data_IF_977255746120
#
_entry.id   IF_977255746120
#
_cell.length_a   1.000
_cell.length_b   1.000
_cell.length_c   1.000
_cell.angle_alpha   90.00
_cell.angle_beta   90.00
_cell.angle_gamma   90.00
#
_symmetry.space_group_name_H-M   'P 1'
#
loop_
_entity.id
_entity.type
_entity.pdbx_description
1 polymer ?
#
# COMPACT_ATOMS: atom_id res chain seq x y z
N UNK A 1 -12.88 14.32 14.59
CA UNK A 1 -12.19 14.87 12.65
C UNK A 1 -11.06 14.52 13.03
N UNK A 2 -10.20 13.22 12.93
CA UNK A 2 -8.84 12.55 12.76
C UNK A 2 -8.45 13.43 12.07
N UNK A 3 -7.69 14.12 11.79
CA UNK A 3 -7.11 14.83 10.15
C UNK A 3 -6.38 13.73 10.00
N UNK A 4 -6.70 13.47 8.83
CA UNK A 4 -5.91 12.23 8.10
C UNK A 4 -4.60 12.08 7.95
N UNK A 5 -3.38 11.40 7.14
CA UNK A 5 -2.26 11.46 7.10
C UNK A 5 -2.41 13.09 5.95
N UNK A 6 -1.07 13.08 6.35
CA UNK A 6 -1.03 14.53 5.80
C UNK A 6 0.04 14.24 4.30
N UNK A 7 -0.36 14.72 3.23
CA UNK A 7 0.18 14.48 1.96
C UNK A 7 1.22 15.61 1.85
N UNK A 8 2.30 15.38 1.72
CA UNK A 8 3.31 15.69 1.12
C UNK A 8 3.41 16.58 -0.06
N UNK A 9 2.53 16.63 -1.28
CA UNK A 9 2.61 17.41 -2.00
C UNK A 9 3.23 16.64 -3.61
N UNK A 10 4.14 15.27 -3.40
CA UNK A 10 4.73 14.72 -4.16
C UNK A 10 4.57 14.44 -5.85
N UNK A 11 4.93 15.08 -7.10
CA UNK A 11 4.20 15.19 -8.12
C UNK A 11 5.36 14.92 -8.78
N UNK A 12 5.56 14.19 -10.18
CA UNK A 12 6.32 14.22 -11.26
C UNK A 12 5.75 14.38 -12.44
N UNK A 13 6.31 14.96 -13.11
CA UNK A 13 5.57 15.95 -14.53
C UNK A 13 6.33 15.47 -15.51
N UNK A 14 6.21 15.00 -16.54
CA UNK A 14 6.82 14.24 -18.21
C UNK A 14 6.16 15.24 -18.88
N UNK A 15 7.08 16.24 -19.77
CA UNK A 15 6.69 16.48 -20.85
C UNK A 15 7.58 17.72 -21.30
N UNK A 16 7.32 17.96 -23.33
CA UNK A 16 8.03 19.18 -23.66
C UNK A 16 8.13 20.22 -22.65
N UNK A 17 9.02 21.05 -22.83
CA UNK A 17 9.23 22.37 -22.54
C UNK A 17 8.89 23.26 -23.71
N UNK A 18 7.82 23.84 -22.47
CA UNK A 18 7.17 25.28 -23.56
C UNK A 18 7.84 26.79 -22.83
N UNK A 19 8.13 27.35 -23.84
CA UNK A 19 9.05 28.76 -23.16
C UNK A 19 7.74 29.68 -22.42
N UNK A 20 7.61 30.50 -21.22
CA UNK A 20 7.10 31.27 -20.98
C UNK A 20 7.68 32.36 -20.42
N UNK A 21 8.55 33.60 -21.29
CA UNK A 21 9.81 34.20 -21.12
C UNK A 21 9.09 35.39 -21.26
N UNK A 22 9.47 36.40 -19.94
CA UNK A 22 9.56 37.71 -20.33
C UNK A 22 10.77 38.56 -20.04
N UNK A 23 11.31 37.71 -19.18
CA UNK A 23 12.77 38.37 -18.90
C UNK A 23 13.77 37.52 -18.88
N UNK A 24 15.30 38.19 -18.87
CA UNK A 24 16.77 37.24 -18.49
C UNK A 24 16.96 37.19 -17.22
N UNK A 25 17.01 35.90 -16.82
CA UNK A 25 17.28 35.33 -15.38
C UNK A 25 16.28 36.34 -14.36
N UNK A 26 16.35 35.25 -13.11
CA UNK A 26 16.10 35.26 -11.88
C UNK A 26 16.61 33.68 -11.12
N UNK A 27 16.69 34.38 -10.17
CA UNK A 27 16.83 33.09 -8.77
C UNK A 27 15.57 32.29 -8.17
N UNK A 28 14.71 32.68 -9.11
CA UNK A 28 13.54 31.65 -9.42
C UNK A 28 12.96 31.81 -10.32
N UNK A 29 12.06 31.02 -11.37
CA UNK A 29 11.36 31.42 -12.54
C UNK A 29 10.32 30.75 -12.79
N UNK A 30 9.67 30.51 -13.90
CA UNK A 30 8.47 29.82 -14.46
C UNK A 30 8.75 29.33 -16.01
N UNK A 31 8.53 27.74 -15.87
CA UNK A 31 8.79 26.48 -16.90
C UNK A 31 7.22 26.37 -17.14
N UNK A 32 7.20 26.39 -18.47
CA UNK A 32 5.68 25.43 -19.05
C UNK A 32 5.91 24.05 -19.12
N UNK A 33 5.57 22.77 -18.61
CA UNK A 33 5.59 21.47 -18.95
C UNK A 33 4.18 21.35 -19.72
N UNK A 34 4.36 20.49 -20.72
CA UNK A 34 2.56 20.32 -21.36
C UNK A 34 1.65 21.53 -21.08
N UNK A 35 0.85 21.52 -19.99
CA UNK A 35 0.35 23.04 -19.72
C UNK A 35 0.24 23.33 -18.14
N UNK A 36 1.00 23.08 -17.91
CA UNK A 36 1.55 23.34 -16.32
C UNK A 36 2.35 23.64 -15.90
N UNK A 37 2.25 24.52 -15.09
CA UNK A 37 3.42 25.81 -14.45
C UNK A 37 4.18 25.20 -13.65
N UNK A 38 5.16 25.10 -14.20
CA UNK A 38 6.04 24.60 -13.22
C UNK A 38 7.54 25.65 -12.51
N UNK A 39 7.41 25.92 -11.26
CA UNK A 39 8.06 26.77 -10.54
C UNK A 39 9.56 26.32 -10.18
N UNK A 40 10.62 27.22 -10.50
CA UNK A 40 11.83 26.75 -9.86
C UNK A 40 12.48 27.41 -8.96
N UNK A 41 13.73 27.59 -8.42
CA UNK A 41 14.33 28.55 -7.66
C UNK A 41 15.85 28.42 -7.34
N UNK A 42 16.56 28.83 -6.75
CA UNK A 42 18.25 28.86 -6.58
C UNK A 42 18.04 27.30 -6.00
N UNK A 43 17.31 26.84 -4.90
CA UNK A 43 17.37 25.40 -4.27
C UNK A 43 16.71 24.23 -5.61
N UNK A 44 16.55 24.50 -6.98
CA UNK A 44 15.80 23.62 -7.97
C UNK A 44 17.23 23.15 -8.28
N UNK A 45 17.10 21.39 -7.94
CA UNK A 45 18.34 20.83 -8.89
C UNK A 45 18.16 19.97 -10.08
N UNK A 46 19.05 21.14 -11.28
CA UNK A 46 19.00 20.86 -12.41
C UNK A 46 20.21 19.50 -12.81
N UNK A 47 19.30 18.38 -13.44
CA UNK A 47 19.93 17.52 -14.33
C UNK A 47 20.47 17.47 -15.83
N UNK A 48 21.47 17.66 -16.37
CA UNK A 48 22.42 17.76 -15.96
C UNK A 48 23.15 19.23 -15.39
N UNK A 49 23.59 19.47 -14.49
CA UNK A 49 23.38 21.02 -13.54
C UNK A 49 24.13 21.96 -14.39
N UNK A 50 24.75 21.84 -15.67
CA UNK A 50 24.72 22.82 -17.10
C UNK A 50 23.16 23.20 -17.97
N UNK A 51 22.74 22.31 -17.57
CA UNK A 51 21.04 22.27 -18.09
C UNK A 51 20.45 24.21 -17.93
N UNK A 52 20.00 24.37 -18.40
CA UNK A 52 19.78 25.92 -18.54
C UNK A 52 18.32 25.61 -19.48
N UNK A 53 17.17 25.66 -18.73
CA UNK A 53 16.32 25.35 -19.34
C UNK A 53 14.98 26.97 -19.92
N UNK A 54 15.90 27.89 -19.67
CA UNK A 54 15.29 29.22 -20.06
C UNK A 54 16.08 29.00 -21.69
N UNK A 55 16.85 28.33 -22.05
CA UNK A 55 17.60 28.33 -23.79
C UNK A 55 16.74 26.99 -24.89
N UNK A 56 16.06 26.45 -24.88
CA UNK A 56 15.53 25.62 -25.75
C UNK A 56 14.08 25.22 -25.28
N UNK A 57 13.26 25.85 -26.70
CA UNK A 57 11.97 25.06 -26.47
C UNK A 57 11.83 24.19 -26.75
N UNK A 58 11.20 22.90 -26.70
CA UNK A 58 10.56 21.78 -26.90
C UNK A 58 12.28 20.86 -26.51
N UNK A 59 12.22 20.61 -25.18
CA UNK A 59 12.97 20.03 -24.68
C UNK A 59 12.36 18.99 -23.94
N UNK A 60 12.55 17.81 -23.76
CA UNK A 60 11.64 16.37 -22.93
C UNK A 60 12.46 17.20 -21.40
N UNK A 61 11.49 16.91 -20.92
CA UNK A 61 11.83 16.96 -19.04
C UNK A 61 10.59 16.55 -18.04
N UNK A 62 11.21 15.93 -17.06
CA UNK A 62 11.21 15.14 -15.98
C UNK A 62 11.14 16.49 -14.67
N UNK A 63 10.03 16.77 -14.23
CA UNK A 63 9.87 17.61 -12.72
C UNK A 63 9.80 16.36 -12.10
N UNK A 64 10.43 16.60 -10.87
CA UNK A 64 9.68 16.37 -9.65
C UNK A 64 9.64 17.46 -8.68
N UNK A 65 8.81 17.33 -7.76
CA UNK A 65 8.52 18.59 -6.93
C UNK A 65 7.28 18.44 -6.18
N UNK A 66 6.55 19.81 -5.44
CA UNK A 66 5.49 19.67 -4.57
C UNK A 66 4.36 20.75 -5.58
N UNK A 67 3.05 20.05 -5.41
CA UNK A 67 2.26 21.04 -5.83
C UNK A 67 1.83 21.99 -4.68
N UNK A 68 1.95 23.66 -5.31
CA UNK A 68 1.27 24.07 -4.55
C UNK A 68 0.46 24.28 -3.68
N UNK A 69 0.30 24.34 -2.30
CA UNK A 69 -1.21 24.33 -1.47
C UNK A 69 -1.64 25.95 -1.31
N UNK A 70 -2.31 26.06 -1.49
CA UNK A 70 -2.91 27.43 -1.66
C UNK A 70 -2.23 28.85 -0.89
N UNK A 71 -1.29 28.49 0.45
CA UNK A 71 -1.31 29.28 0.96
C UNK A 71 0.15 30.32 0.98
N UNK A 72 0.80 30.22 0.16
CA UNK A 72 2.08 30.79 -0.22
C UNK A 72 2.04 31.46 -1.25
N UNK A 73 0.93 32.64 -1.54
CA UNK A 73 0.48 33.24 -1.97
C UNK A 73 2.00 34.49 -2.76
N UNK A 74 2.94 34.40 -1.54
CA UNK A 74 3.87 35.49 -1.50
C UNK A 74 5.48 35.08 -2.02
N UNK A 75 5.31 34.00 -2.82
CA UNK A 75 6.90 33.39 -3.87
C UNK A 75 6.32 33.81 -5.04
N UNK A 76 6.88 34.65 -5.81
CA UNK A 76 6.71 34.45 -7.09
C UNK A 76 7.58 33.97 -7.61
N UNK A 77 7.54 33.02 -9.03
CA UNK A 77 6.30 33.34 -9.89
C UNK A 77 5.20 32.33 -9.33
N UNK A 78 5.00 31.84 -8.21
CA UNK A 78 4.18 30.58 -7.84
C UNK A 78 2.89 31.04 -7.06
N UNK A 79 1.69 31.44 -8.01
CA UNK A 79 0.54 31.88 -7.62
C UNK A 79 -0.71 31.54 -7.63
N UNK A 80 -0.55 30.02 -8.96
CA UNK A 80 -1.54 29.06 -9.42
C UNK A 80 -1.95 28.41 -8.10
N UNK A 81 -2.91 27.69 -8.38
CA UNK A 81 -3.35 26.97 -7.18
C UNK A 81 -2.85 25.09 -7.44
N UNK A 82 -2.52 25.11 -9.13
CA UNK A 82 -1.97 23.91 -9.57
C UNK A 82 -0.25 24.18 -10.12
N UNK A 83 0.20 25.32 -9.30
CA UNK A 83 1.86 25.35 -9.49
C UNK A 83 2.69 23.97 -8.76
N UNK A 84 3.56 23.81 -9.75
CA UNK A 84 4.22 23.06 -9.40
C UNK A 84 5.72 23.67 -8.87
N UNK A 85 5.87 23.28 -7.33
CA UNK A 85 7.32 23.54 -6.85
C UNK A 85 8.29 22.92 -7.77
N UNK A 86 9.02 22.72 -8.29
CA UNK A 86 10.21 21.98 -8.40
C UNK A 86 11.22 21.83 -7.68
N UNK A 87 11.42 20.75 -7.04
CA UNK A 87 12.60 20.26 -6.01
C UNK A 87 13.93 19.90 -7.15
N UNK A 88 13.51 19.36 -8.59
CA UNK A 88 14.18 18.74 -9.52
C UNK A 88 14.16 18.60 -11.19
N UNK A 89 14.77 19.36 -11.80
CA UNK A 89 14.25 19.16 -13.00
C UNK A 89 15.64 18.37 -14.09
N UNK A 90 14.66 17.50 -14.61
CA UNK A 90 15.93 16.64 -15.77
C UNK A 90 15.86 16.79 -16.98
N UNK A 91 16.27 16.71 -17.87
CA UNK A 91 16.67 16.45 -19.14
C UNK A 91 16.43 15.48 -19.80
N UNK A 92 15.88 14.62 -20.85
CA UNK A 92 15.57 13.83 -21.44
C UNK A 92 15.78 13.98 -22.58
N UNK A 93 15.89 12.91 -23.16
CA UNK A 93 15.96 12.34 -24.73
C UNK A 93 15.40 12.28 -24.95
N UNK A 94 13.83 11.92 -24.75
CA UNK A 94 12.16 11.10 -25.04
C UNK A 94 11.11 11.07 -24.42
N UNK A 95 10.57 10.76 -24.31
CA UNK A 95 9.04 10.13 -23.33
C UNK A 95 8.37 9.60 -23.87
N UNK A 96 8.22 9.57 -25.30
CA UNK A 96 7.85 8.43 -26.22
C UNK A 96 5.92 8.86 -26.14
N UNK A 97 5.32 7.76 -25.50
CA UNK A 97 3.51 7.69 -25.42
C UNK A 97 3.67 8.67 -24.10
N UNK A 98 4.18 8.93 -23.08
CA UNK A 98 4.50 9.54 -22.15
C UNK A 98 4.41 10.95 -22.05
N UNK A 99 4.80 11.82 -23.37
CA UNK A 99 5.37 13.03 -23.29
C UNK A 99 4.48 13.80 -22.56
N UNK A 100 3.09 13.65 -22.22
CA UNK A 100 2.22 14.94 -21.65
C UNK A 100 1.57 14.76 -20.51
N UNK A 101 2.27 13.55 -19.94
CA UNK A 101 1.41 12.75 -18.54
C UNK A 101 1.98 13.37 -17.01
N UNK A 102 1.25 13.26 -16.29
CA UNK A 102 1.65 13.59 -14.88
C UNK A 102 1.33 12.34 -14.51
N UNK A 103 2.18 12.00 -13.22
CA UNK A 103 2.01 11.44 -12.43
C UNK A 103 2.06 11.93 -11.03
N UNK A 104 0.72 11.70 -9.85
CA UNK A 104 0.54 12.73 -8.70
C UNK A 104 0.45 11.41 -7.60
N UNK A 105 1.23 11.15 -6.75
CA UNK A 105 1.26 10.20 -5.61
C UNK A 105 0.02 11.04 -4.66
N UNK A 106 -0.38 10.25 -3.52
CA UNK A 106 -1.51 10.85 -2.06
C UNK A 106 -2.58 10.01 -1.96
N UNK A 107 -3.09 10.27 -0.84
CA UNK A 107 -4.63 9.98 -0.98
C UNK A 107 -5.43 10.48 -1.59
N UNK A 108 -6.44 9.46 -1.83
CA UNK A 108 -8.15 9.80 -1.98
C UNK A 108 -8.62 10.71 -1.16
N UNK A 109 -9.12 11.18 -1.75
CA UNK A 109 -10.34 12.19 -1.20
C UNK A 109 -11.80 12.63 -1.73
N UNK A 110 -12.87 12.93 -0.96
CA UNK A 110 -14.15 13.26 -2.23
C UNK A 110 -14.38 11.85 -3.05
N UNK A 111 -14.24 10.69 -2.87
CA UNK A 111 -14.40 9.89 -4.17
C UNK A 111 -16.16 9.90 -3.91
N UNK A 112 -16.41 10.21 -5.11
CA UNK A 112 -17.77 9.81 -5.96
C UNK A 112 -17.58 8.48 -6.10
N UNK A 113 -17.56 8.53 -7.61
CA UNK A 113 -16.43 7.14 -8.76
C UNK A 113 -15.42 7.10 -9.25
N UNK A 114 -15.52 6.33 -10.31
CA UNK A 114 -13.76 6.12 -11.01
C UNK A 114 -13.55 7.64 -11.47
N UNK A 115 -14.56 8.39 -12.08
CA UNK A 115 -14.80 9.51 -12.38
C UNK A 115 -14.80 11.06 -12.24
N UNK A 116 -14.53 11.10 -10.75
CA UNK A 116 -14.94 11.91 -9.85
C UNK A 116 -14.53 11.71 -8.27
N UNK A 117 -13.06 11.78 -8.24
CA UNK A 117 -12.43 12.25 -6.95
C UNK A 117 -11.00 13.24 -6.84
N UNK A 118 -10.74 13.44 -5.52
CA UNK A 118 -9.60 14.17 -5.74
C UNK A 118 -8.19 13.22 -5.65
N UNK A 119 -6.47 13.39 -5.54
CA UNK A 119 -5.62 13.31 -4.71
C UNK A 119 -4.72 14.39 -4.62
N UNK A 120 -4.56 14.53 -3.52
CA UNK A 120 -4.68 15.79 -2.74
C UNK A 120 -5.46 16.84 -3.24
N UNK A 121 -4.99 17.92 -4.04
CA UNK A 121 -6.42 18.84 -4.80
C UNK A 121 -5.93 18.86 -6.24
N UNK A 122 -5.77 18.12 -6.70
CA UNK A 122 -6.24 17.37 -8.06
C UNK A 122 -7.15 16.61 -8.40
N UNK A 123 -8.31 17.12 -9.08
CA UNK A 123 -9.61 15.94 -9.36
C UNK A 123 -8.90 15.29 -10.45
N UNK A 124 -9.51 14.43 -10.32
CA UNK A 124 -9.12 13.17 -10.95
C UNK A 124 -10.53 12.36 -12.06
N UNK A 125 -10.26 11.96 -12.85
CA UNK A 125 -11.06 11.55 -13.69
C UNK A 125 -10.59 9.88 -14.13
N UNK A 126 -10.30 8.85 -13.61
CA UNK A 126 -10.30 7.69 -13.90
C UNK A 126 -11.15 6.53 -14.32
N UNK A 127 -12.13 7.37 -15.04
CA UNK A 127 -13.53 6.64 -15.77
C UNK A 127 -12.56 5.52 -16.68
N UNK A 128 -11.81 6.02 -17.61
CA UNK A 128 -10.53 5.22 -18.70
C UNK A 128 -9.34 4.42 -17.97
N UNK A 129 -8.83 4.58 -16.84
CA UNK A 129 -7.72 4.31 -16.38
C UNK A 129 -7.90 2.15 -16.19
N UNK A 130 -6.41 2.14 -16.27
CA UNK A 130 -6.40 0.53 -15.77
C UNK A 130 -5.75 0.65 -14.35
N UNK A 131 -6.54 -0.04 -13.10
CA UNK A 131 -6.69 -0.13 -12.21
C UNK A 131 -5.31 -1.50 -11.77
N UNK A 132 -4.43 -0.82 -10.93
CA UNK A 132 -2.96 -2.29 -10.24
C UNK A 132 -2.95 -1.76 -8.89
N UNK A 133 -3.65 -2.74 -8.33
CA UNK A 133 -3.65 -4.42 -8.97
C UNK A 133 -5.11 -4.78 -9.90
N UNK A 134 -5.63 -5.10 -10.26
CA UNK A 134 -6.89 -5.57 -11.66
C UNK A 134 -7.92 -5.64 -10.22
N UNK A 135 -9.47 -4.80 -10.35
CA UNK A 135 -10.11 -5.01 -9.19
C UNK A 135 -9.89 -4.29 -8.13
N UNK A 136 -8.64 -3.33 -8.11
CA UNK A 136 -8.37 -2.64 -7.09
C UNK A 136 -9.75 -1.46 -7.34
N UNK A 137 -10.69 -1.30 -5.81
CA UNK A 137 -11.50 -0.34 -5.45
C UNK A 137 -10.98 0.97 -4.70
N UNK A 138 -11.56 1.78 -5.13
CA UNK A 138 -11.11 3.16 -4.70
C UNK A 138 -12.12 3.87 -3.29
N UNK A 139 -11.49 3.81 -2.19
CA UNK A 139 -12.20 5.37 -1.49
C UNK A 139 -11.27 6.09 -0.76
N UNK A 140 -12.21 6.88 -0.32
CA UNK A 140 -11.25 7.91 0.63
C UNK A 140 -10.21 7.49 1.76
N UNK A 141 -8.65 8.18 1.64
CA UNK A 141 -7.88 7.58 2.37
C UNK A 141 -7.40 6.74 1.74
N UNK A 142 -7.03 5.70 0.40
CA UNK A 142 -6.34 5.55 -0.09
C UNK A 142 -5.33 5.44 -0.79
N UNK A 143 -4.04 4.99 -0.54
CA UNK A 143 -2.86 5.79 -0.95
C UNK A 143 -2.66 5.81 -2.36
N UNK A 144 -2.52 6.08 -3.00
CA UNK A 144 -2.31 5.90 -4.65
C UNK A 144 -1.78 6.61 -5.25
N UNK A 145 -0.75 6.19 -6.44
CA UNK A 145 -0.27 6.80 -7.79
C UNK A 145 -0.94 6.87 -8.95
N UNK A 146 -1.26 7.93 -9.73
CA UNK A 146 -2.24 7.97 -10.15
C UNK A 146 -1.53 9.09 -11.55
N UNK A 147 -1.82 8.58 -12.98
CA UNK A 147 -0.56 8.70 -14.12
C UNK A 147 -2.13 8.93 -15.29
N UNK A 148 -1.73 10.39 -15.72
CA UNK A 148 -2.22 10.73 -17.05
C UNK A 148 -1.83 11.97 -17.75
N UNK A 149 -2.83 12.33 -18.57
CA UNK A 149 -2.75 13.54 -18.73
C UNK A 149 -3.93 14.81 -18.34
N UNK A 150 -3.71 16.10 -17.98
CA UNK A 150 -4.37 16.94 -17.43
C UNK A 150 -4.66 17.57 -18.88
N UNK A 151 -6.23 17.89 -18.72
CA UNK A 151 -7.09 18.51 -19.62
C UNK A 151 -8.40 18.81 -18.86
N UNK A 152 -8.07 20.98 -19.39
CA UNK A 152 -8.71 21.73 -18.20
C UNK A 152 -8.97 21.36 -17.36
N UNK A 153 -8.13 21.07 -16.53
CA UNK A 153 -7.52 21.17 -14.74
C UNK A 153 -8.11 19.87 -14.59
N UNK A 154 -8.25 19.09 -15.20
CA UNK A 154 -9.01 17.36 -14.88
C UNK A 154 -7.92 16.37 -14.97
N UNK A 155 -7.62 15.70 -14.48
CA UNK A 155 -6.29 14.73 -14.40
C UNK A 155 -7.43 13.70 -15.25
N UNK A 156 -7.49 13.50 -16.40
CA UNK A 156 -7.57 12.36 -17.00
C UNK A 156 -6.57 10.78 -16.89
N UNK A 157 -7.25 10.26 -15.95
CA UNK A 157 -6.08 9.34 -15.49
C UNK A 157 -6.38 8.11 -16.62
N UNK A 158 -5.00 7.30 -17.07
CA UNK A 158 -4.51 6.23 -18.07
C UNK A 158 -4.58 5.47 -17.62
N UNK A 159 -4.17 5.24 -15.54
CA UNK A 159 -3.66 4.37 -14.49
C UNK A 159 -3.56 5.07 -13.39
N UNK A 160 -4.00 3.86 -12.50
CA UNK A 160 -4.29 4.41 -10.83
C UNK A 160 -3.47 2.82 -10.50
N UNK A 161 -2.51 3.12 -9.83
CA UNK A 161 -1.57 2.18 -9.19
C UNK A 161 -2.08 2.49 -7.24
N UNK A 162 -2.28 0.73 -6.91
CA UNK A 162 -2.17 1.39 -5.35
C UNK A 162 -0.74 1.32 -4.63
N UNK A 163 -0.62 2.49 -3.81
CA UNK A 163 0.63 2.31 -2.89
C UNK A 163 0.16 2.36 -1.47
N UNK A 164 -1.08 2.22 -1.39
CA UNK A 164 -1.00 1.70 0.30
C UNK A 164 -0.76 0.90 1.04
N UNK A 165 -0.70 0.01 2.19
CA UNK A 165 -0.40 -0.89 3.18
C UNK A 165 -0.58 -2.10 2.97
N UNK A 166 0.17 -2.88 2.28
CA UNK A 166 -0.03 -4.03 1.98
C UNK A 166 -0.16 -5.46 2.93
N UNK A 167 -1.08 -6.11 2.62
CA UNK A 167 -1.08 -7.41 3.53
C UNK A 167 0.06 -7.99 3.26
N UNK A 168 0.66 -8.82 4.04
CA UNK A 168 1.65 -9.92 3.66
C UNK A 168 1.41 -11.42 3.96
N UNK A 169 1.60 -12.29 3.89
CA UNK A 169 1.58 -13.79 4.12
C UNK A 169 2.39 -14.66 3.28
N UNK A 170 3.34 -15.22 4.97
CA UNK A 170 4.46 -15.92 4.54
C UNK A 170 4.27 -17.28 5.02
N UNK A 171 3.82 -18.37 4.02
CA UNK A 171 3.75 -20.01 4.33
C UNK A 171 4.51 -21.09 3.29
N UNK A 172 4.33 -22.48 3.72
CA UNK A 172 4.71 -22.91 2.74
C UNK A 172 3.42 -23.31 2.15
N UNK A 173 4.14 -23.42 0.69
CA UNK A 173 2.56 -24.42 -0.25
C UNK A 173 1.97 -25.59 0.01
N UNK A 174 1.09 -26.05 0.93
CA UNK A 174 0.34 -26.88 0.46
C UNK A 174 0.01 -27.43 -0.45
N UNK A 175 -0.17 -28.92 -0.27
CA UNK A 175 -0.63 -29.69 -1.34
C UNK A 175 -2.55 -29.20 -1.83
N UNK A 176 -2.19 -28.54 -3.29
CA UNK A 176 -3.52 -28.27 -3.84
C UNK A 176 -3.98 -26.67 -3.74
N UNK A 177 -3.22 -25.98 -2.97
CA UNK A 177 -2.76 -24.43 -2.51
C UNK A 177 -2.77 -23.97 -4.32
N UNK A 178 -2.76 -24.69 -5.50
CA UNK A 178 -1.87 -23.56 -6.64
C UNK A 178 -3.63 -23.90 -7.40
N UNK A 179 -4.45 -22.75 -7.08
CA UNK A 179 -5.52 -22.79 -8.43
C UNK A 179 -5.27 -22.36 -9.96
N UNK A 180 -6.57 -21.88 -10.46
CA UNK A 180 -6.36 -21.14 -11.80
C UNK A 180 -6.58 -19.65 -10.91
N UNK A 181 -5.35 -19.01 -11.73
CA UNK A 181 -5.09 -17.52 -11.20
C UNK A 181 -5.02 -17.25 -9.92
N UNK A 182 -4.97 -18.37 -8.63
CA UNK A 182 -5.07 -18.25 -7.11
C UNK A 182 -3.99 -18.75 -6.55
N UNK A 183 -3.19 -18.45 -5.95
CA UNK A 183 -2.94 -19.36 -4.60
C UNK A 183 -3.20 -19.20 -3.27
N UNK A 184 -3.77 -20.50 -2.91
CA UNK A 184 -4.19 -20.55 -1.52
C UNK A 184 -3.12 -20.88 0.03
N UNK A 185 -2.88 -20.03 0.59
CA UNK A 185 -1.76 -20.03 1.73
C UNK A 185 -2.81 -20.66 2.83
N UNK A 186 -2.11 -21.45 4.53
CA UNK A 186 -3.02 -21.58 5.33
C UNK A 186 -4.49 -22.21 5.31
N UNK A 187 -4.64 -22.75 4.10
CA UNK A 187 -5.57 -23.72 4.02
C UNK A 187 -6.99 -22.71 3.64
N UNK A 188 -7.04 -21.73 4.11
CA UNK A 188 -7.86 -20.69 3.65
C UNK A 188 -7.71 -19.21 3.04
N UNK A 189 -6.57 -19.06 3.10
CA UNK A 189 -6.32 -17.95 2.93
C UNK A 189 -6.12 -17.41 1.03
N UNK A 190 -7.35 -17.42 0.51
CA UNK A 190 -6.69 -17.14 -0.98
C UNK A 190 -6.37 -15.81 -1.52
N UNK A 191 -5.54 -15.82 -2.63
CA UNK A 191 -4.90 -14.72 -2.98
C UNK A 191 -5.02 -14.75 -4.38
N UNK A 192 -5.73 -14.30 -5.41
CA UNK A 192 -5.75 -13.80 -6.61
C UNK A 192 -4.16 -13.14 -7.16
N UNK A 193 -3.83 -13.22 -8.28
CA UNK A 193 -2.84 -13.06 -8.68
C UNK A 193 -2.87 -12.63 -10.53
N UNK A 194 -2.46 -11.50 -11.09
CA UNK A 194 -2.68 -11.40 -12.63
C UNK A 194 -0.94 -10.50 -12.75
N UNK A 195 -1.39 -9.84 -14.25
CA UNK A 195 -0.19 -9.63 -14.77
C UNK A 195 0.50 -8.38 -14.46
N UNK A 196 0.36 -8.18 -13.49
CA UNK A 196 0.82 -6.75 -12.20
C UNK A 196 1.40 -7.14 -11.33
N UNK A 197 1.64 -8.61 -11.37
CA UNK A 197 2.27 -9.06 -9.81
C UNK A 197 3.74 -9.68 -10.21
N UNK A 198 4.47 -8.88 -9.41
CA UNK A 198 6.02 -9.27 -9.73
C UNK A 198 6.34 -10.36 -8.93
N UNK A 199 7.01 -11.31 -9.75
CA UNK A 199 7.68 -12.29 -9.57
C UNK A 199 9.46 -12.56 -9.01
N UNK A 200 9.86 -13.70 -8.12
CA UNK A 200 10.99 -12.99 -7.35
C UNK A 200 10.86 -14.50 -7.21
N UNK A 201 12.63 -14.45 -6.70
CA UNK A 201 13.42 -15.85 -6.37
C UNK A 201 14.66 -15.46 -5.66
N UNK A 202 14.50 -15.63 -4.52
CA UNK A 202 15.75 -15.13 -3.36
C UNK A 202 16.58 -16.58 -3.23
N UNK A 203 15.87 -17.37 -3.54
CA UNK A 203 16.74 -19.04 -2.96
C UNK A 203 17.42 -19.52 -4.71
N UNK A 204 16.96 -19.22 -5.75
CA UNK A 204 17.48 -19.77 -6.90
C UNK A 204 18.21 -18.64 -7.97
N UNK A 205 17.39 -17.42 -7.89
CA UNK A 205 17.67 -16.28 -8.64
C UNK A 205 17.28 -16.24 -9.68
N UNK A 206 16.04 -17.02 -10.10
CA UNK A 206 15.68 -17.42 -11.34
C UNK A 206 14.78 -15.71 -11.93
N UNK A 207 15.51 -15.11 -12.86
CA UNK A 207 14.61 -13.97 -13.47
C UNK A 207 13.48 -14.28 -13.93
N UNK A 208 13.26 -15.77 -14.34
CA UNK A 208 12.12 -16.18 -14.85
C UNK A 208 11.33 -17.01 -14.11
N UNK A 209 11.18 -16.48 -13.00
CA UNK A 209 10.49 -16.96 -11.93
C UNK A 209 8.92 -16.38 -11.93
N UNK A 210 8.15 -17.57 -12.22
CA UNK A 210 6.08 -17.11 -12.26
C UNK A 210 5.33 -18.10 -11.60
N UNK A 211 4.52 -17.77 -11.52
CA UNK A 211 3.15 -18.90 -11.48
C UNK A 211 3.66 -20.80 -11.84
N UNK A 212 4.01 -21.02 -13.34
CA UNK A 212 4.71 -22.17 -13.45
C UNK A 212 5.91 -22.52 -12.61
N UNK A 213 6.78 -21.67 -11.86
CA UNK A 213 7.60 -22.40 -11.34
C UNK A 213 7.26 -22.52 -9.94
N UNK A 214 6.12 -22.51 -9.31
CA UNK A 214 5.62 -22.37 -7.77
C UNK A 214 5.58 -24.16 -7.69
N UNK A 215 5.72 -24.81 -6.82
CA UNK A 215 5.49 -26.66 -6.41
C UNK A 215 5.19 -26.48 -4.88
N UNK A 216 4.51 -27.04 -4.63
CA UNK A 216 3.74 -27.74 -3.34
C UNK A 216 5.70 -27.43 -2.18
N UNK A 217 5.68 -27.48 -1.41
CA UNK A 217 6.73 -27.37 -0.30
C UNK A 217 7.80 -26.00 -0.59
N UNK A 218 7.50 -25.37 -1.45
CA UNK A 218 8.09 -23.98 -1.76
C UNK A 218 7.37 -23.34 -0.24
N UNK A 219 8.57 -22.71 0.12
CA UNK A 219 8.11 -21.66 1.37
C UNK A 219 7.96 -20.09 0.48
N UNK A 220 6.96 -19.28 0.48
CA UNK A 220 6.32 -18.05 -0.25
C UNK A 220 6.43 -16.84 0.80
N UNK A 221 6.62 -15.69 0.34
CA UNK A 221 6.14 -14.38 1.09
C UNK A 221 5.27 -14.00 -0.26
N UNK A 222 4.54 -13.58 0.15
CA UNK A 222 3.20 -12.55 -0.65
C UNK A 222 2.89 -11.25 -0.27
N UNK A 223 3.03 -10.39 -0.98
CA UNK A 223 2.07 -8.81 -0.85
C UNK A 223 1.12 -9.06 -1.31
N UNK A 224 -0.02 -8.35 -0.94
CA UNK A 224 -1.31 -8.55 -1.23
C UNK A 224 -1.91 -6.94 -1.08
N UNK A 225 -3.04 -6.88 -1.70
CA UNK A 225 -3.70 -5.51 -1.86
C UNK A 225 -5.41 -6.01 -1.52
N UNK A 226 -6.12 -5.81 -0.26
CA UNK A 226 -7.45 -5.80 -0.34
C UNK A 226 -8.47 -5.11 -1.30
N UNK A 227 -9.21 -5.72 -2.31
CA UNK A 227 -9.61 -5.53 -3.49
C UNK A 227 -11.32 -5.82 -2.59
N UNK A 228 -11.95 -4.89 -3.32
CA UNK A 228 -13.68 -5.19 -2.80
C UNK A 228 -13.99 -6.35 -2.65
N UNK A 229 -14.78 -6.58 -1.43
CA UNK A 229 -15.17 -7.79 -1.36
C UNK A 229 -14.52 -9.14 -0.72
N UNK A 230 -13.69 -8.22 -0.08
CA UNK A 230 -12.57 -9.19 1.22
C UNK A 230 -11.30 -9.92 0.14
N UNK A 231 -11.22 -9.93 -1.17
CA UNK A 231 -10.74 -10.62 -2.24
C UNK A 231 -9.13 -10.02 -1.74
N UNK A 232 -8.31 -10.57 -1.74
CA UNK A 232 -6.31 -10.50 -2.22
C UNK A 232 -6.27 -10.01 -3.22
N UNK A 233 -5.31 -10.10 -3.58
CA UNK A 233 -4.64 -9.55 -4.75
C UNK A 233 -3.24 -9.56 -4.96
N UNK A 234 -2.57 -10.06 -5.15
CA UNK A 234 -0.88 -10.37 -5.12
C UNK A 234 -0.25 -8.79 -6.15
N UNK A 235 0.81 -8.14 -5.26
CA UNK A 235 1.21 -7.35 -6.07
C UNK A 235 2.89 -7.93 -6.03
N UNK A 236 2.98 -8.66 -5.23
CA UNK A 236 4.41 -9.61 -4.84
C UNK A 236 4.35 -10.81 -4.91
N UNK A 237 4.68 -12.12 -5.16
CA UNK A 237 5.37 -13.58 -4.56
C UNK A 237 5.95 -13.93 -5.16
N UNK A 238 6.78 -14.17 -3.92
CA UNK A 238 8.48 -14.28 -3.72
C UNK A 238 8.69 -15.30 -3.06
N UNK A 239 9.79 -16.79 -4.09
CA UNK A 239 10.03 -17.39 -2.95
C UNK A 239 11.12 -16.88 -2.27
N UNK A 240 10.91 -17.57 -1.01
CA UNK A 240 12.01 -17.54 -0.19
C UNK A 240 12.57 -18.79 0.42
N UNK A 241 13.56 -19.31 1.26
CA UNK A 241 14.34 -20.32 2.49
C UNK A 241 12.80 -21.20 2.95
N UNK A 242 13.15 -22.18 3.20
CA UNK A 242 11.95 -23.28 3.98
C UNK A 242 12.40 -23.02 4.97
N UNK A 243 13.61 -22.23 5.75
CA UNK A 243 13.33 -22.08 7.36
C UNK A 243 12.58 -20.42 7.72
N UNK A 244 11.87 -19.79 6.88
CA UNK A 244 11.58 -18.93 7.38
C UNK A 244 10.04 -19.11 8.05
N UNK A 245 9.97 -18.21 9.05
CA UNK A 245 8.60 -17.97 9.49
C UNK A 245 7.10 -17.51 9.41
N UNK A 246 6.16 -18.46 9.40
CA UNK A 246 4.86 -18.52 9.13
C UNK A 246 4.51 -17.17 9.21
N UNK A 247 3.84 -16.45 8.42
CA UNK A 247 3.63 -14.81 9.00
C UNK A 247 2.29 -14.40 8.15
N UNK A 248 1.10 -13.68 8.78
CA UNK A 248 0.12 -13.12 8.07
C UNK A 248 -0.14 -11.78 8.79
N UNK A 249 0.24 -10.84 7.88
CA UNK A 249 0.12 -9.33 8.20
C UNK A 249 -1.14 -8.92 7.43
N UNK A 250 -1.72 -8.04 8.24
CA UNK A 250 -3.16 -7.52 7.37
C UNK A 250 -4.27 -7.32 8.00
N UNK A 251 -5.18 -6.31 7.29
CA UNK A 251 -6.41 -5.58 7.93
C UNK A 251 -7.11 -6.73 9.29
N UNK A 252 -7.59 -5.98 10.15
CA UNK A 252 -8.32 -6.86 11.55
C UNK A 252 -9.69 -6.73 10.81
N UNK A 253 -10.42 -8.29 10.26
CA UNK A 253 -11.78 -8.24 9.76
C UNK A 253 -12.72 -7.96 11.28
N UNK A 254 -12.76 -9.13 11.81
CA UNK A 254 -13.09 -9.43 13.29
C UNK A 254 -12.76 -9.80 14.32
N UNK A 255 -12.89 -9.36 15.83
CA UNK A 255 -12.30 -9.41 17.09
C UNK A 255 -13.27 -9.94 17.95
N UNK A 256 -13.01 -10.85 19.13
CA UNK A 256 -13.76 -10.66 19.99
C UNK A 256 -12.81 -10.89 21.38
N UNK A 257 -13.94 -10.32 22.38
CA UNK A 257 -12.89 -10.68 23.89
C UNK A 257 -14.02 -10.82 24.47
N UNK A 258 -14.01 -12.47 24.82
CA UNK A 258 -15.02 -12.55 25.92
C UNK A 258 -14.07 -12.35 27.42
N UNK A 259 -14.43 -11.62 28.29
CA UNK A 259 -13.93 -11.70 29.98
C UNK A 259 -14.91 -11.63 30.51
N UNK A 260 -15.78 -12.24 30.62
CA UNK A 260 -16.94 -12.22 31.73
C UNK A 260 -17.89 -13.14 31.59
N UNK A 261 -18.22 -14.45 32.20
CA UNK A 261 -19.22 -15.25 32.10
C UNK A 261 -20.64 -14.72 32.24
N UNK A 262 -20.85 -13.68 31.74
CA UNK A 262 -22.01 -12.82 32.14
C UNK A 262 -23.03 -12.35 30.95
N UNK A 263 -22.30 -11.54 29.64
CA UNK A 263 -22.42 -11.20 27.88
C UNK A 263 -22.35 -11.78 27.49
N UNK A 264 -22.99 -11.79 26.24
CA UNK A 264 -23.51 -13.42 25.33
C UNK A 264 -22.44 -13.64 24.78
N UNK A 265 -21.66 -14.85 24.80
CA UNK A 265 -20.69 -15.21 24.19
C UNK A 265 -20.21 -14.50 22.90
N UNK A 266 -18.94 -14.90 22.62
CA UNK A 266 -18.35 -15.08 21.16
C UNK A 266 -19.07 -15.96 21.05
N UNK A 267 -19.92 -15.97 19.75
CA UNK A 267 -21.06 -17.07 19.11
C UNK A 267 -19.33 -18.25 18.41
N UNK A 268 -19.93 -19.25 19.26
CA UNK A 268 -19.42 -20.44 19.38
C UNK A 268 -18.57 -20.70 18.36
N UNK A 269 -17.31 -21.16 17.74
CA UNK A 269 -17.03 -21.85 17.02
C UNK A 269 -17.22 -23.21 16.68
N UNK A 270 -17.81 -23.88 15.56
CA UNK A 270 -18.20 -24.73 15.50
C UNK A 270 -17.75 -26.09 16.57
N UNK A 271 -18.91 -26.75 17.37
CA UNK A 271 -18.43 -27.72 18.38
C UNK A 271 -17.99 -28.70 17.79
N UNK A 272 -16.24 -29.06 17.61
CA UNK A 272 -15.42 -29.92 17.42
C UNK A 272 -15.37 -30.83 18.88
N UNK A 273 -15.91 -31.49 19.43
CA UNK A 273 -15.46 -32.80 19.86
C UNK A 273 -15.42 -32.43 21.72
N UNK A 274 -16.13 -32.58 22.40
CA UNK A 274 -16.35 -32.61 23.82
C UNK A 274 -14.86 -32.90 24.73
N UNK A 275 -14.17 -31.65 24.49
CA UNK A 275 -12.74 -31.82 25.74
C UNK A 275 -13.35 -30.04 26.48
N UNK A 276 -13.87 -30.50 27.93
CA UNK A 276 -13.74 -29.15 28.87
C UNK A 276 -12.94 -29.41 29.20
N UNK A 277 -12.24 -28.37 28.22
CA UNK A 277 -10.83 -27.32 29.32
C UNK A 277 -11.17 -26.47 30.17
N UNK A 278 -11.00 -25.97 31.05
CA UNK A 278 -11.89 -25.05 32.10
C UNK A 278 -10.15 -23.78 31.96
N UNK A 279 -10.68 -23.18 30.60
CA UNK A 279 -10.03 -22.24 30.29
C UNK A 279 -10.89 -20.96 30.63
N UNK A 280 -10.69 -19.89 31.26
CA UNK A 280 -11.53 -18.61 31.52
C UNK A 280 -11.00 -17.76 29.94
N UNK A 281 -11.92 -17.32 29.50
CA UNK A 281 -11.94 -16.57 28.32
C UNK A 281 -11.41 -16.94 27.02
N UNK A 282 -12.19 -16.87 26.11
CA UNK A 282 -12.23 -16.96 24.59
C UNK A 282 -11.51 -15.83 24.25
N UNK A 283 -10.55 -15.10 23.45
CA UNK A 283 -10.16 -14.00 22.51
C UNK A 283 -9.80 -15.17 21.34
N UNK A 284 -10.14 -13.84 20.11
CA UNK A 284 -9.89 -14.34 18.54
C UNK A 284 -9.68 -13.15 17.92
N UNK A 285 -8.87 -13.06 16.89
CA UNK A 285 -8.88 -12.00 16.35
C UNK A 285 -8.48 -12.65 14.99
N UNK A 286 -9.44 -11.70 13.83
CA UNK A 286 -9.20 -12.37 12.02
C UNK A 286 -8.83 -11.45 11.53
N UNK A 287 -7.49 -11.92 11.24
CA UNK A 287 -6.74 -11.58 9.77
C UNK A 287 -6.55 -11.93 8.70
N UNK A 288 -7.31 -11.30 7.58
CA UNK A 288 -7.29 -12.21 6.23
C UNK A 288 -8.11 -13.37 6.00
N UNK A 289 -9.56 -12.97 6.95
CA UNK A 289 -10.11 -14.25 7.20
C UNK A 289 -10.08 -15.51 7.72
N UNK A 290 -8.52 -15.92 8.46
CA UNK A 290 -7.89 -16.38 9.06
C UNK A 290 -8.12 -16.14 10.59
N UNK A 291 -9.08 -17.12 11.00
CA UNK A 291 -9.26 -17.05 12.75
C UNK A 291 -8.26 -17.43 13.47
N UNK A 292 -7.17 -16.47 14.16
CA UNK A 292 -6.60 -16.82 15.49
C UNK A 292 -7.25 -16.97 16.57
N UNK A 293 -6.85 -18.02 17.38
CA UNK A 293 -7.31 -18.10 18.55
C UNK A 293 -6.62 -17.57 19.85
N UNK A 294 -6.51 -16.53 20.55
CA UNK A 294 -5.37 -16.20 21.98
C UNK A 294 -5.92 -17.33 23.09
N UNK A 295 -4.87 -17.79 23.59
CA UNK A 295 -5.19 -18.66 24.79
C UNK A 295 -4.27 -18.01 25.72
N UNK A 296 -5.12 -17.69 26.62
CA UNK A 296 -4.15 -17.68 28.68
C UNK A 296 -3.24 -19.11 28.89
N UNK A 297 -1.97 -18.85 28.97
CA UNK A 297 -1.57 -20.40 29.35
C UNK A 297 -0.83 -20.18 30.75
N UNK A 298 -1.58 -19.39 31.63
CA UNK A 298 -1.63 -18.95 32.79
C UNK A 298 -0.36 -17.79 33.50
N UNK A 299 0.28 -17.65 34.35
CA UNK A 299 0.58 -16.78 34.78
C UNK A 299 2.26 -16.39 34.13
N UNK A 300 2.34 -16.70 33.09
CA UNK A 300 3.45 -16.41 32.00
C UNK A 300 2.87 -15.80 30.58
N UNK A 301 2.19 -15.99 30.34
CA UNK A 301 1.26 -15.37 29.25
C UNK A 301 1.85 -14.20 28.88
N UNK A 302 2.77 -14.44 28.25
CA UNK A 302 3.55 -12.93 27.22
C UNK A 302 2.56 -12.86 26.01
N UNK A 303 1.93 -11.77 25.71
CA UNK A 303 1.78 -10.89 24.20
C UNK A 303 3.20 -10.54 24.26
N UNK A 304 4.29 -10.69 23.52
CA UNK A 304 5.36 -10.34 23.01
C UNK A 304 5.17 -9.34 21.74
N UNK A 305 5.05 -8.32 21.88
CA UNK A 305 4.36 -6.81 21.01
C UNK A 305 5.47 -6.20 20.81
N UNK A 306 6.69 -6.45 19.68
CA UNK A 306 8.08 -5.38 20.01
C UNK A 306 8.50 -5.00 20.94
N UNK A 307 9.85 -5.34 21.12
CA UNK A 307 10.64 -5.55 22.13
C UNK A 307 10.20 -5.07 23.91
N UNK A 308 9.40 -4.83 23.86
CA UNK A 308 8.47 -4.31 25.21
C UNK A 308 7.38 -5.54 25.49
N UNK A 309 8.09 -6.17 26.71
CA UNK A 309 6.88 -7.36 27.34
C UNK A 309 5.52 -6.28 27.39
N UNK A 310 4.46 -6.65 27.09
CA UNK A 310 3.15 -6.17 27.38
C UNK A 310 2.51 -6.36 28.81
N UNK A 311 2.39 -5.84 29.63
CA UNK A 311 1.80 -5.79 30.94
C UNK A 311 0.09 -5.20 30.94
N UNK A 312 -0.44 -6.09 30.23
CA UNK A 312 -1.83 -5.55 30.87
C UNK A 312 -2.65 -7.30 31.06
N UNK A 313 -4.23 -6.74 30.36
CA UNK A 313 -5.17 -7.65 30.15
C UNK A 313 -5.34 -7.76 28.63
N UNK A 314 -5.80 -9.05 28.33
CA UNK A 314 -6.12 -8.94 26.44
C UNK A 314 -7.37 -8.06 26.56
N UNK A 315 -7.67 -7.42 27.29
CA UNK A 315 -8.54 -5.96 26.91
C UNK A 315 -8.05 -5.22 27.05
N UNK A 316 -7.32 -4.89 27.46
CA UNK A 316 -6.33 -3.46 27.73
C UNK A 316 -4.87 -3.80 26.08
N UNK A 317 -5.00 -5.03 25.67
CA UNK A 317 -4.00 -4.96 24.64
C UNK A 317 -5.63 -5.16 23.10
N UNK A 318 -6.34 -5.57 22.98
CA UNK A 318 -7.50 -5.46 22.10
C UNK A 318 -7.87 -3.58 22.20
N UNK A 319 -7.97 -3.51 23.38
CA UNK A 319 -9.07 -2.25 23.27
C UNK A 319 -7.80 -0.55 23.23
N UNK A 320 -6.51 -0.52 23.32
CA UNK A 320 -5.32 0.39 23.04
C UNK A 320 -4.46 0.29 22.17
N UNK A 321 -4.43 -1.43 21.28
CA UNK A 321 -3.42 -1.56 20.37
C UNK A 321 -3.86 -1.85 19.17
N UNK A 322 -4.78 -2.71 19.17
CA UNK A 322 -5.77 -3.15 17.70
C UNK A 322 -7.05 -1.91 17.31
N UNK A 323 -6.41 -0.53 17.94
CA UNK A 323 -7.44 0.49 17.72
C UNK A 323 -6.79 0.82 15.96
N UNK A 324 -5.89 0.38 15.69
CA UNK A 324 -5.06 0.54 14.02
C UNK A 324 -5.46 -0.49 13.15
N UNK A 325 -6.06 -0.49 11.83
CA UNK A 325 -6.60 -1.26 10.91
C UNK A 325 -5.51 -2.35 10.39
N UNK A 326 -4.42 -2.99 10.60
CA UNK A 326 -3.53 -3.91 10.53
C UNK A 326 -2.81 -4.27 11.53
N UNK A 327 -2.66 -5.69 11.93
CA UNK A 327 -1.90 -6.32 12.64
C UNK A 327 -0.94 -7.47 12.01
N UNK A 328 0.34 -7.93 12.45
CA UNK A 328 1.23 -8.75 11.80
C UNK A 328 1.23 -10.24 13.01
N UNK A 329 1.52 -11.32 12.77
CA UNK A 329 1.14 -12.53 13.25
C UNK A 329 2.59 -13.70 13.00
N UNK A 330 3.13 -13.79 13.66
CA UNK A 330 4.14 -14.99 13.83
C UNK A 330 3.41 -16.48 14.26
N UNK A 331 3.36 -17.45 13.39
CA UNK A 331 3.09 -18.62 13.70
C UNK A 331 4.52 -19.93 13.88
N UNK A 332 5.02 -19.85 15.11
CA UNK A 332 5.45 -20.85 15.49
C UNK A 332 5.55 -22.39 15.06
N UNK A 333 5.81 -22.96 14.07
CA UNK A 333 5.72 -24.22 13.44
C UNK A 333 5.89 -25.92 14.46
N UNK A 334 5.01 -26.18 15.47
CA UNK A 334 4.82 -26.76 16.18
C UNK A 334 5.05 -28.26 15.28
N UNK A 335 5.34 -28.81 16.31
CA UNK A 335 5.36 -30.20 15.36
C UNK A 335 3.74 -30.62 14.71
N UNK A 336 3.59 -31.43 13.52
CA UNK A 336 2.45 -32.05 13.54
C UNK A 336 1.74 -33.19 14.27
N UNK A 337 1.56 -33.08 15.31
CA UNK A 337 0.61 -34.07 16.03
C UNK A 337 -0.40 -33.54 17.13
N UNK A 338 -0.34 -32.00 16.87
CA UNK A 338 -1.54 -31.32 17.47
C UNK A 338 -2.66 -30.99 16.73
N UNK A 339 -4.12 -31.01 16.69
CA UNK A 339 -5.07 -30.75 16.13
C UNK A 339 -5.53 -29.22 15.98
N UNK A 340 -4.30 -28.47 16.51
CA UNK A 340 -4.54 -26.56 16.50
C UNK A 340 -2.70 -26.33 16.03
N UNK A 341 -2.84 -25.24 15.48
CA UNK A 341 -1.48 -24.78 15.10
C UNK A 341 -1.41 -23.90 16.15
N UNK A 342 -0.09 -23.55 16.80
CA UNK A 342 -0.19 -22.73 17.97
C UNK A 342 0.94 -21.65 17.36
N UNK A 343 0.38 -20.05 17.22
CA UNK A 343 0.11 -19.03 17.04
C UNK A 343 0.79 -18.21 17.93
N UNK A 344 2.02 -17.52 17.37
CA UNK A 344 1.99 -16.42 18.80
C UNK A 344 2.40 -15.56 18.02
N UNK A 345 1.45 -14.89 17.67
CA UNK A 345 0.78 -13.21 17.27
C UNK A 345 1.68 -12.37 18.08
N UNK A 346 2.70 -11.69 17.01
CA UNK A 346 3.39 -10.42 17.21
C UNK A 346 2.73 -9.71 16.50
N UNK A 347 1.79 -8.73 17.16
CA UNK A 347 0.90 -7.43 16.54
C UNK A 347 1.78 -6.08 16.39
N UNK A 348 2.29 -6.07 15.43
CA UNK A 348 3.02 -4.88 14.99
C UNK A 348 1.84 -3.51 14.61
N UNK A 349 2.07 -2.02 15.31
CA UNK A 349 1.20 -1.21 15.06
C UNK A 349 2.34 -0.50 13.84
N UNK A 350 1.27 -0.50 12.78
CA UNK A 350 1.84 0.86 12.06
C UNK A 350 1.32 2.05 11.66
N UNK A 351 2.34 3.44 11.99
CA UNK A 351 1.85 5.06 12.32
C UNK A 351 0.79 5.29 11.45
#
# INVERSE_FOLDING_TARGET
METGPTWDGQVELRGESKESRSDPKPEADLLIVGSLRVCYNGTTVFDPPEFAPWLESSVFLEVEGTIAEFSDQDDPPCTGPFDVFASRIEEEDDFGEDADKISIEGFVSGYVDNSEFFVGSQKVNASGATFIPAGLSLKDNDEVEVEGPLVGGILEATEVKFEGEESEVSATIEAGALGDNTLTLLGSIVIGFDSGTRWEDKVGGNKAFNFSSLREGYFVEVKAVLTDGDNLVATRIERDDAAGEIEVEGKVGEYCADLTSEIAPCEAAPAEGDDPSPWFGKAWVEVLGLRVEIRDTGPETFLEVDELPFMGTVADFIGVEIGTNFVELEIDPTPPTAPHLAAKAEVKIAD
#
